data_IF_202701869258
#
_entry.id   IF_202701869258
#
_cell.length_a   1.000
_cell.length_b   1.000
_cell.length_c   1.000
_cell.angle_alpha   90.00
_cell.angle_beta   90.00
_cell.angle_gamma   90.00
#
_symmetry.space_group_name_H-M   'P 1'
#
loop_
_entity.id
_entity.type
_entity.pdbx_description
1 polymer ?
#
# COMPACT_ATOMS: atom_id res chain seq x y z
N UNK A 1 -20.58 -23.70 12.98
CA UNK A 1 -21.09 -22.24 11.99
C UNK A 1 -20.12 -21.37 11.69
N UNK A 2 -20.21 -21.02 10.07
CA UNK A 2 -18.98 -20.08 9.85
C UNK A 2 -19.42 -18.76 10.23
N UNK A 3 -18.41 -18.06 10.87
CA UNK A 3 -18.15 -16.44 11.27
C UNK A 3 -17.35 -16.07 10.59
N UNK A 4 -17.54 -15.04 9.91
CA UNK A 4 -16.82 -14.07 9.30
C UNK A 4 -16.69 -12.51 9.89
N UNK A 5 -15.66 -11.53 10.05
CA UNK A 5 -15.48 -10.32 10.53
C UNK A 5 -14.70 -9.72 9.27
N UNK A 6 -15.30 -8.81 9.07
CA UNK A 6 -15.25 -7.54 8.16
C UNK A 6 -14.46 -6.42 8.91
N UNK A 7 -13.05 -6.41 8.38
CA UNK A 7 -12.39 -5.26 9.27
C UNK A 7 -12.00 -3.71 8.20
N UNK A 8 -12.18 -2.81 8.32
CA UNK A 8 -12.14 -1.45 7.90
C UNK A 8 -10.46 -0.71 8.39
N UNK A 9 -9.66 -0.76 7.49
CA UNK A 9 -8.87 0.36 8.17
C UNK A 9 -8.84 1.70 7.39
N UNK A 10 -8.31 2.99 7.58
CA UNK A 10 -8.68 4.16 7.10
C UNK A 10 -7.35 4.27 7.12
N UNK A 11 -6.99 5.37 6.47
CA UNK A 11 -5.71 6.11 6.10
C UNK A 11 -5.20 6.46 6.92
N UNK A 12 -5.13 6.88 8.05
CA UNK A 12 -4.16 6.72 9.60
C UNK A 12 -4.30 5.57 10.14
N UNK A 13 -4.83 4.34 10.21
CA UNK A 13 -4.70 3.03 10.28
C UNK A 13 -3.75 2.22 9.49
N UNK A 14 -3.53 2.74 8.42
CA UNK A 14 -2.21 2.11 7.43
C UNK A 14 -1.56 3.61 6.83
N UNK A 15 -1.45 4.08 7.24
CA UNK A 15 -0.36 5.45 7.09
C UNK A 15 1.00 5.52 7.06
N UNK A 16 1.02 4.75 7.94
CA UNK A 16 2.86 4.86 7.78
C UNK A 16 3.22 2.80 8.61
N UNK A 17 4.71 2.75 8.73
CA UNK A 17 5.01 1.51 8.89
C UNK A 17 4.30 1.17 10.22
N UNK A 18 4.44 1.88 11.34
CA UNK A 18 4.14 1.82 13.03
C UNK A 18 2.53 1.39 12.86
N UNK A 19 1.93 1.86 12.13
CA UNK A 19 0.34 1.81 11.68
C UNK A 19 -0.09 0.51 11.08
N UNK A 20 1.02 0.41 10.43
CA UNK A 20 0.75 -0.96 9.52
C UNK A 20 0.68 -2.32 10.52
N UNK A 21 1.80 -2.35 11.68
CA UNK A 21 2.42 -2.95 12.68
C UNK A 21 0.82 -3.19 13.51
N UNK A 22 0.50 -2.30 13.38
CA UNK A 22 -0.80 -2.53 14.95
C UNK A 22 -2.07 -3.22 14.15
N UNK A 23 -2.35 -2.62 12.55
CA UNK A 23 -2.98 -3.01 12.13
C UNK A 23 -2.98 -4.21 11.58
N UNK A 24 -1.72 -4.88 10.99
CA UNK A 24 -1.30 -6.74 11.06
C UNK A 24 -1.54 -7.26 12.17
N UNK A 25 -1.53 -6.35 13.29
CA UNK A 25 -1.39 -7.54 15.06
C UNK A 25 -2.81 -7.56 14.90
N UNK A 26 -3.64 -6.53 15.01
CA UNK A 26 -5.12 -6.65 15.18
C UNK A 26 -5.61 -8.04 14.31
N UNK A 27 -5.33 -7.62 13.11
CA UNK A 27 -5.97 -8.91 11.90
C UNK A 27 -5.19 -10.30 12.51
N UNK A 28 -4.25 -10.48 13.48
CA UNK A 28 -3.80 -11.70 13.51
C UNK A 28 -4.34 -12.50 15.07
N UNK A 29 -5.02 -11.24 15.71
CA UNK A 29 -5.85 -11.39 16.85
C UNK A 29 -6.96 -11.84 16.40
N UNK A 30 -7.83 -10.98 15.44
CA UNK A 30 -9.04 -11.65 15.16
C UNK A 30 -9.09 -12.82 14.59
N UNK A 31 -7.95 -13.18 13.70
CA UNK A 31 -7.82 -14.78 12.75
C UNK A 31 -7.97 -15.98 13.98
N UNK A 32 -7.67 -15.73 15.44
CA UNK A 32 -7.87 -16.37 16.40
C UNK A 32 -9.52 -16.74 16.51
N UNK A 33 -9.77 -15.81 16.60
CA UNK A 33 -11.30 -16.07 17.53
C UNK A 33 -12.65 -16.08 16.01
N UNK A 34 -12.21 -16.25 14.80
CA UNK A 34 -12.93 -16.10 13.23
C UNK A 34 -12.50 -16.86 12.36
N UNK A 35 -13.38 -17.38 12.33
CA UNK A 35 -13.28 -18.53 10.65
C UNK A 35 -12.87 -17.49 9.42
N UNK A 36 -13.54 -16.72 9.04
CA UNK A 36 -13.01 -15.71 8.07
C UNK A 36 -12.72 -14.31 8.36
N UNK A 37 -11.72 -13.70 8.06
CA UNK A 37 -11.51 -12.45 8.00
C UNK A 37 -11.41 -11.30 6.73
N UNK A 38 -12.32 -10.52 6.63
CA UNK A 38 -12.03 -9.68 5.55
C UNK A 38 -11.87 -8.53 6.33
N UNK A 39 -10.47 -7.85 5.04
CA UNK A 39 -9.70 -6.77 5.52
C UNK A 39 -9.66 -5.86 4.11
N UNK A 40 -10.54 -4.88 4.69
CA UNK A 40 -10.52 -3.68 3.49
C UNK A 40 -9.48 -2.19 4.23
N UNK A 41 -8.98 -1.88 3.15
CA UNK A 41 -7.94 -0.75 3.46
C UNK A 41 -7.86 0.24 3.01
N UNK A 42 -7.71 1.48 3.01
CA UNK A 42 -7.08 2.47 2.26
C UNK A 42 -5.86 2.42 1.81
N UNK A 43 -5.70 3.25 1.39
CA UNK A 43 -4.05 3.81 0.58
C UNK A 43 -2.84 4.20 1.83
N UNK A 44 -1.72 4.02 1.82
CA UNK A 44 -0.87 4.62 2.96
C UNK A 44 -1.00 6.28 2.77
N UNK A 45 -0.44 7.15 3.94
CA UNK A 45 -0.67 8.73 3.48
C UNK A 45 -0.17 8.91 2.45
N UNK A 46 -0.58 10.16 1.80
CA UNK A 46 -0.65 10.68 0.87
C UNK A 46 -0.04 10.50 -0.15
N UNK A 47 -0.07 8.86 -0.40
CA UNK A 47 -0.39 8.08 -1.77
C UNK A 47 -1.72 8.44 -2.56
N UNK A 48 -2.87 8.49 -1.87
CA UNK A 48 -3.60 9.20 -2.95
C UNK A 48 -3.49 10.86 -3.47
N UNK A 49 -3.02 11.52 -3.03
CA UNK A 49 -2.93 12.94 -3.40
C UNK A 49 -1.63 12.54 -4.72
N UNK A 50 -0.84 11.51 -4.01
CA UNK A 50 0.34 11.81 -5.13
C UNK A 50 -0.13 11.16 -6.47
N UNK A 51 -1.16 9.73 -6.67
CA UNK A 51 -2.02 9.41 -7.29
C UNK A 51 -2.53 11.09 -8.41
N UNK A 52 -3.61 11.25 -7.71
CA UNK A 52 -4.69 12.78 -7.64
C UNK A 52 -3.37 13.36 -8.46
N UNK A 53 -2.32 13.91 -7.91
CA UNK A 53 -1.14 15.41 -8.84
C UNK A 53 -0.40 14.56 -10.31
N UNK A 54 -0.60 13.22 -9.98
CA UNK A 54 -0.01 12.24 -11.05
C UNK A 54 -1.08 12.59 -12.30
N UNK A 55 -2.01 12.31 -12.86
CA UNK A 55 -3.08 12.40 -13.03
C UNK A 55 -3.67 13.46 -13.28
N UNK A 56 -3.93 14.86 -12.62
CA UNK A 56 -3.53 15.75 -13.21
C UNK A 56 -2.66 16.61 -13.90
N UNK A 57 -1.80 16.31 -13.63
CA UNK A 57 -0.32 16.71 -14.65
C UNK A 57 -0.03 15.90 -16.03
N UNK A 58 -0.54 14.55 -16.01
CA UNK A 58 -0.59 13.83 -17.35
C UNK A 58 -1.86 14.76 -17.80
N UNK A 59 -3.16 15.04 -17.91
CA UNK A 59 -3.93 15.88 -18.55
C UNK A 59 -3.86 16.74 -19.10
N UNK A 60 -2.92 17.86 -18.32
CA UNK A 60 -1.76 18.75 -18.66
C UNK A 60 -0.43 18.71 -19.73
N UNK A 61 -0.45 17.72 -20.00
CA UNK A 61 0.89 17.39 -20.77
C UNK A 61 2.41 17.74 -20.09
N UNK A 62 2.08 17.66 -18.26
CA UNK A 62 3.01 18.21 -18.10
C UNK A 62 3.78 17.07 -17.59
N UNK A 63 4.75 16.52 -17.78
CA UNK A 63 5.36 15.12 -17.56
C UNK A 63 7.03 15.70 -16.46
N UNK A 64 6.89 16.40 -16.00
CA UNK A 64 8.12 16.98 -15.24
C UNK A 64 8.23 16.90 -13.95
N UNK A 65 6.86 16.66 -13.42
CA UNK A 65 6.64 16.00 -12.00
C UNK A 65 6.65 14.45 -11.82
N UNK A 66 6.48 13.53 -12.82
CA UNK A 66 6.31 11.86 -12.67
C UNK A 66 7.18 11.19 -12.22
N UNK A 67 8.65 11.23 -12.49
CA UNK A 67 9.95 11.08 -11.72
C UNK A 67 9.69 10.81 -10.27
N UNK A 68 9.36 12.16 -9.66
CA UNK A 68 9.73 12.54 -8.54
C UNK A 68 8.67 11.83 -7.50
N UNK A 69 7.27 11.76 -8.31
CA UNK A 69 6.17 11.24 -7.64
C UNK A 69 6.15 9.41 -7.62
N UNK A 70 6.92 8.75 -8.70
CA UNK A 70 7.50 7.97 -8.93
C UNK A 70 8.66 7.33 -7.97
N UNK A 71 9.40 8.24 -7.64
CA UNK A 71 10.27 7.58 -6.19
C UNK A 71 9.75 8.01 -5.18
N UNK A 72 8.91 8.85 -4.88
CA UNK A 72 7.97 8.38 -3.29
C UNK A 72 6.98 7.89 -3.21
N UNK A 73 6.10 7.06 -4.61
CA UNK A 73 5.65 5.68 -4.25
C UNK A 73 6.58 4.77 -3.93
N UNK A 74 7.52 4.40 -4.56
CA UNK A 74 8.55 3.42 -4.75
C UNK A 74 9.14 3.46 -3.62
N UNK A 75 9.14 4.38 -2.66
CA UNK A 75 10.71 4.70 -1.26
C UNK A 75 9.27 3.78 -0.29
N UNK A 76 7.84 4.80 -0.16
CA UNK A 76 7.10 4.75 0.85
C UNK A 76 6.82 3.16 1.13
N UNK A 77 6.32 2.25 -0.32
CA UNK A 77 6.05 0.84 -0.31
C UNK A 77 7.22 0.47 0.00
N UNK A 78 8.36 0.23 -0.25
CA UNK A 78 9.73 -0.65 -0.28
C UNK A 78 9.75 -0.39 0.96
N UNK A 79 9.91 0.81 1.72
CA UNK A 79 9.78 0.80 2.86
C UNK A 79 9.45 0.38 3.61
N UNK A 80 7.98 -0.15 3.70
CA UNK A 80 6.99 -0.60 4.30
C UNK A 80 7.30 -2.12 4.14
N UNK A 81 8.21 -2.40 2.77
CA UNK A 81 8.16 -3.70 2.73
C UNK A 81 9.28 -4.40 3.49
N UNK A 82 9.67 -3.22 3.37
CA UNK A 82 11.34 -3.94 4.17
C UNK A 82 11.31 -4.28 5.75
N UNK A 83 10.33 -3.05 6.05
CA UNK A 83 10.37 -2.76 7.72
C UNK A 83 9.54 -4.13 8.26
N UNK A 84 8.02 -4.16 7.23
CA UNK A 84 7.26 -5.51 7.84
C UNK A 84 7.09 -7.04 7.09
N UNK A 85 8.18 -7.38 6.14
CA UNK A 85 8.28 -8.69 5.69
C UNK A 85 9.82 -9.46 6.30
N UNK A 86 9.68 -9.98 6.63
CA UNK A 86 11.01 -10.91 7.06
C UNK A 86 11.51 -11.62 5.97
N UNK A 87 10.64 -12.22 5.75
CA UNK A 87 11.00 -13.52 4.81
C UNK A 87 11.90 -13.02 3.30
N UNK A 88 13.06 -13.09 3.31
CA UNK A 88 13.70 -12.54 2.06
C UNK A 88 12.69 -13.00 0.90
N UNK A 89 12.75 -13.86 0.31
CA UNK A 89 11.95 -13.81 -0.88
C UNK A 89 10.67 -13.69 -0.97
N UNK A 90 10.00 -13.54 -0.44
CA UNK A 90 8.87 -12.78 0.04
C UNK A 90 8.83 -11.78 -0.08
N UNK A 91 9.30 -10.55 0.58
CA UNK A 91 9.66 -9.54 0.03
C UNK A 91 10.26 -8.71 -0.90
N UNK A 92 11.08 -9.59 -1.88
CA UNK A 92 11.65 -9.60 -2.87
C UNK A 92 10.34 -9.41 -3.83
N UNK A 93 9.69 -10.67 -3.54
CA UNK A 93 8.65 -10.65 -4.74
C UNK A 93 7.90 -9.62 -4.92
N UNK A 94 7.65 -9.39 -3.22
CA UNK A 94 6.65 -8.38 -3.11
C UNK A 94 7.04 -7.04 -3.89
N UNK A 95 8.16 -6.07 -3.56
CA UNK A 95 8.43 -4.94 -4.01
C UNK A 95 8.41 -4.95 -5.98
N UNK A 96 9.37 -6.66 -6.26
CA UNK A 96 8.88 -6.89 -7.61
C UNK A 96 7.38 -6.23 -8.30
N UNK A 97 6.44 -7.23 -7.37
CA UNK A 97 4.81 -6.52 -7.89
C UNK A 97 4.82 -4.97 -7.54
N UNK A 98 5.40 -4.35 -6.78
CA UNK A 98 4.90 -2.73 -6.50
C UNK A 98 5.48 -1.88 -7.26
N UNK A 99 6.72 -2.83 -7.80
CA UNK A 99 7.46 -2.00 -9.08
C UNK A 99 7.00 -2.24 -10.38
N UNK A 100 5.91 -3.31 -10.62
CA UNK A 100 5.54 -3.64 -12.05
C UNK A 100 3.70 -2.50 -11.82
N UNK A 101 3.54 -2.25 -10.67
CA UNK A 101 2.26 -1.58 -11.05
C UNK A 101 2.51 0.02 -10.65
N UNK A 102 4.06 0.22 -10.18
CA UNK A 102 4.39 1.96 -10.37
C UNK A 102 4.79 2.36 -11.82
N UNK A 103 5.09 1.08 -12.40
CA UNK A 103 5.48 1.76 -13.69
C UNK A 103 4.32 1.53 -14.45
N UNK A 104 3.00 0.52 -14.64
CA UNK A 104 2.11 0.29 -14.89
C UNK A 104 1.83 1.55 -14.85
N UNK A 105 0.85 2.61 -13.97
CA UNK A 105 1.02 3.84 -13.53
C UNK A 105 1.58 5.23 -14.30
N UNK A 106 2.94 4.86 -14.52
CA UNK A 106 3.86 5.97 -15.25
C UNK A 106 3.37 5.81 -16.82
N UNK A 107 3.37 4.59 -17.08
CA UNK A 107 3.46 4.05 -18.62
C UNK A 107 1.80 5.20 -19.09
N UNK A 108 0.95 4.62 -17.96
CA UNK A 108 -0.37 5.25 -18.35
C UNK A 108 -0.90 6.98 -18.56
N UNK A 109 0.32 7.69 -17.78
CA UNK A 109 0.69 8.73 -17.74
C UNK A 109 1.61 9.60 -19.40
#
# INVERSE_FOLDING_TARGET
MSKTLVMKFGGTSVGSVDALKNAIQIIRDAKKDWERVVVVTSAMSGVTNLLLDSAASASQGKVDSLPAIESSLREKHFAAADALIKDESLREQTKSEINALILSLVDLC
#
